data_IF_546665639117
#
_entry.id   IF_546665639117
#
_cell.length_a   1.000
_cell.length_b   1.000
_cell.length_c   1.000
_cell.angle_alpha   90.00
_cell.angle_beta   90.00
_cell.angle_gamma   90.00
#
_symmetry.space_group_name_H-M   'P 1'
#
loop_
_entity.id
_entity.type
_entity.pdbx_description
1 polymer ?
#
# COMPACT_ATOMS: atom_id res chain seq x y z
N UNK A 1 -33.66 -9.10 -0.90
CA UNK A 1 -34.76 -8.25 0.33
C UNK A 1 -34.11 -8.58 1.96
N UNK A 2 -34.58 -8.01 2.40
CA UNK A 2 -34.31 -8.06 4.23
C UNK A 2 -34.57 -9.90 4.46
N UNK A 3 -35.57 -10.27 3.98
CA UNK A 3 -36.36 -11.63 4.35
C UNK A 3 -35.30 -12.30 4.42
N UNK A 4 -34.81 -12.07 3.18
CA UNK A 4 -33.54 -13.33 2.87
C UNK A 4 -32.43 -13.20 3.40
N UNK A 5 -31.91 -12.15 3.87
CA UNK A 5 -30.31 -11.45 4.54
C UNK A 5 -30.47 -12.12 6.64
N UNK A 6 -32.03 -11.93 6.56
CA UNK A 6 -32.29 -12.68 7.75
C UNK A 6 -32.04 -13.97 7.89
N UNK A 7 -32.07 -14.29 6.83
CA UNK A 7 -32.42 -16.06 7.16
C UNK A 7 -30.63 -16.53 7.42
N UNK A 8 -29.91 -15.47 6.54
CA UNK A 8 -28.57 -16.03 6.61
C UNK A 8 -28.10 -16.19 7.65
N UNK A 9 -28.52 -15.12 8.82
CA UNK A 9 -27.70 -14.89 9.98
C UNK A 9 -26.97 -16.22 10.71
N UNK A 10 -28.04 -16.72 10.72
CA UNK A 10 -27.42 -18.09 11.33
C UNK A 10 -26.41 -19.48 10.41
N UNK A 11 -25.68 -18.80 9.84
CA UNK A 11 -24.96 -19.38 8.99
C UNK A 11 -23.33 -18.19 8.87
N UNK A 12 -23.54 -17.26 9.59
CA UNK A 12 -22.67 -16.16 9.29
C UNK A 12 -22.17 -15.73 10.71
N UNK A 13 -21.08 -15.23 11.27
CA UNK A 13 -21.03 -15.19 13.11
C UNK A 13 -20.64 -13.82 12.34
N UNK A 14 -20.87 -12.63 13.49
CA UNK A 14 -20.69 -11.29 13.34
C UNK A 14 -18.86 -11.12 13.62
N UNK A 15 -18.32 -10.28 13.04
CA UNK A 15 -18.98 -8.91 12.20
C UNK A 15 -19.31 -9.68 10.65
N UNK A 16 -20.21 -8.86 10.59
CA UNK A 16 -20.78 -8.94 8.78
C UNK A 16 -20.89 -8.22 7.52
N UNK A 17 -20.02 -8.44 6.64
CA UNK A 17 -19.67 -7.23 5.74
C UNK A 17 -20.94 -7.39 5.06
N UNK A 18 -21.42 -6.33 4.45
CA UNK A 18 -22.69 -6.43 3.39
C UNK A 18 -21.80 -5.37 2.31
N UNK A 19 -21.93 -5.23 1.27
CA UNK A 19 -21.40 -4.79 -0.21
C UNK A 19 -22.83 -4.61 -1.09
N UNK A 20 -22.88 -3.64 -1.66
CA UNK A 20 -24.47 -3.88 -2.86
C UNK A 20 -23.30 -3.87 -4.27
N UNK A 21 -24.28 -4.55 -4.25
CA UNK A 21 -23.74 -5.27 -6.07
C UNK A 21 -24.27 -3.93 -7.22
N UNK A 22 -22.86 -3.75 -7.93
CA UNK A 22 -23.04 -2.88 -8.83
C UNK A 22 -22.64 -1.12 -8.52
N UNK A 23 -22.15 -1.14 -7.24
CA UNK A 23 -21.64 0.35 -6.67
C UNK A 23 -19.69 0.32 -6.96
N UNK A 24 -18.93 1.50 -7.06
CA UNK A 24 -17.86 1.39 -7.34
C UNK A 24 -16.98 2.29 -6.12
N UNK A 25 -16.07 1.78 -5.80
CA UNK A 25 -15.09 2.63 -4.31
C UNK A 25 -15.56 1.92 -2.97
N UNK A 26 -16.53 0.94 -2.90
CA UNK A 26 -16.78 0.27 -1.70
C UNK A 26 -18.08 1.39 -1.06
N UNK A 27 -19.14 2.04 -2.20
CA UNK A 27 -20.08 2.75 -1.86
C UNK A 27 -21.48 1.98 -0.97
N UNK A 28 -21.67 2.85 0.13
CA UNK A 28 -22.71 1.58 0.31
C UNK A 28 -22.45 0.60 1.26
N UNK A 29 -20.90 -0.10 1.27
CA UNK A 29 -20.57 -1.39 1.93
C UNK A 29 -20.22 -0.67 3.12
N UNK A 30 -20.39 -1.78 4.08
CA UNK A 30 -20.63 -1.48 5.76
C UNK A 30 -20.07 -2.97 6.61
N UNK A 31 -19.81 -3.15 8.00
CA UNK A 31 -19.69 -3.81 8.53
C UNK A 31 -20.45 -3.88 9.46
N UNK A 32 -21.44 -4.81 9.95
CA UNK A 32 -22.40 -5.16 10.95
C UNK A 32 -21.36 -5.79 12.16
N UNK A 33 -21.69 -5.59 13.20
CA UNK A 33 -20.70 -6.22 14.43
C UNK A 33 -21.76 -6.37 15.39
N UNK A 34 -23.27 -6.61 15.21
CA UNK A 34 -24.63 -6.77 15.77
C UNK A 34 -25.80 -6.76 14.91
N UNK A 35 -26.99 -7.15 15.73
CA UNK A 35 -28.37 -7.15 14.67
C UNK A 35 -28.86 -6.13 14.13
N UNK A 36 -28.46 -5.13 15.14
CA UNK A 36 -29.49 -3.71 14.45
C UNK A 36 -28.73 -2.99 13.87
N UNK A 37 -27.16 -3.27 14.01
CA UNK A 37 -26.83 -2.24 13.05
C UNK A 37 -26.46 -3.82 11.08
N UNK A 38 -26.78 -4.97 11.56
CA UNK A 38 -27.13 -5.52 10.40
C UNK A 38 -28.22 -5.59 9.63
N UNK A 39 -29.11 -5.23 10.39
CA UNK A 39 -30.78 -4.78 9.69
C UNK A 39 -30.37 -3.50 9.20
N UNK A 40 -30.10 -2.63 9.54
CA UNK A 40 -29.80 -0.99 9.23
C UNK A 40 -29.04 -1.18 7.70
N UNK A 41 -28.26 -2.04 8.14
CA UNK A 41 -26.85 -1.86 6.83
C UNK A 41 -27.74 -2.77 5.45
N UNK A 42 -28.34 -3.63 5.77
CA UNK A 42 -28.69 -4.45 4.77
C UNK A 42 -29.90 -3.00 4.05
N UNK A 43 -30.54 -2.76 4.67
CA UNK A 43 -31.75 -1.97 4.23
C UNK A 43 -31.14 -0.88 3.52
N UNK A 44 -29.81 -0.23 4.16
CA UNK A 44 -28.58 0.62 3.13
C UNK A 44 -27.78 0.20 1.96
N UNK A 45 -27.85 -1.26 1.84
CA UNK A 45 -26.93 -1.91 1.00
C UNK A 45 -27.98 -2.03 -0.08
N UNK A 46 -29.24 -2.17 0.48
CA UNK A 46 -30.21 -2.46 -0.88
C UNK A 46 -30.88 -1.53 -2.18
N UNK A 47 -30.82 -0.05 -1.09
CA UNK A 47 -30.97 0.76 -1.50
C UNK A 47 -30.25 1.69 -2.22
N UNK A 48 -28.84 1.28 -1.76
CA UNK A 48 -27.67 1.76 -2.60
C UNK A 48 -27.78 1.21 -3.85
N UNK A 49 -28.22 -0.01 -4.11
CA UNK A 49 -27.65 -0.92 -5.49
C UNK A 49 -28.71 -0.24 -6.18
N UNK A 50 -27.98 -0.41 -7.99
CA UNK A 50 -29.03 -0.02 -8.34
C UNK A 50 -30.14 -1.56 -8.96
N UNK A 51 -29.77 -2.49 -8.75
CA UNK A 51 -30.42 -3.81 -8.97
C UNK A 51 -30.94 -4.12 -7.33
N UNK A 52 -30.97 -4.02 -6.41
CA UNK A 52 -31.37 -3.82 -4.95
C UNK A 52 -30.96 -5.19 -4.54
N UNK A 53 -29.72 -5.81 -4.92
CA UNK A 53 -28.89 -6.69 -4.40
C UNK A 53 -27.40 -6.52 -3.52
N UNK A 54 -27.38 -7.27 -2.69
CA UNK A 54 -26.27 -7.02 -2.26
C UNK A 54 -25.50 -8.48 -1.26
N UNK A 55 -24.15 -8.68 -1.29
CA UNK A 55 -23.45 -9.34 -1.01
C UNK A 55 -23.26 -9.53 0.49
N UNK A 56 -23.67 -10.57 1.31
CA UNK A 56 -23.47 -10.94 2.55
C UNK A 56 -22.29 -11.56 2.64
N UNK A 57 -21.08 -11.10 3.18
CA UNK A 57 -20.04 -12.33 3.60
C UNK A 57 -19.30 -12.37 4.93
N UNK A 58 -18.55 -13.44 5.42
CA UNK A 58 -17.76 -13.41 6.52
C UNK A 58 -16.95 -12.12 6.73
N UNK A 59 -16.49 -11.23 7.44
CA UNK A 59 -15.35 -10.40 7.77
C UNK A 59 -14.27 -10.89 8.14
N UNK A 60 -13.47 -10.55 7.21
CA UNK A 60 -11.82 -10.65 7.46
C UNK A 60 -11.03 -9.23 7.87
N UNK A 61 -11.51 -8.81 8.63
CA UNK A 61 -11.37 -7.65 9.46
C UNK A 61 -9.45 -8.14 10.25
N UNK A 62 -8.85 -7.57 10.20
CA UNK A 62 -7.13 -7.92 10.79
C UNK A 62 -6.66 -8.65 9.89
N UNK A 63 -7.16 -9.20 8.67
CA UNK A 63 -6.13 -10.15 7.83
C UNK A 63 -5.61 -9.11 7.03
N UNK A 64 -4.17 -9.94 6.16
CA UNK A 64 -2.97 -9.68 5.75
C UNK A 64 -4.16 -9.07 4.19
N UNK A 65 -3.69 -7.76 3.82
CA UNK A 65 -4.34 -8.04 1.95
C UNK A 65 -3.01 -7.65 1.50
N UNK A 66 -3.52 -8.53 -0.05
CA UNK A 66 -2.48 -8.63 -1.11
C UNK A 66 -3.02 -8.28 -2.33
N UNK A 67 -2.23 -7.50 -3.37
CA UNK A 67 -2.77 -7.61 -4.96
C UNK A 67 -1.51 -8.23 -5.19
N UNK A 68 -2.31 -8.46 -6.18
CA UNK A 68 -1.60 -9.01 -8.05
C UNK A 68 -1.82 -8.23 -9.28
N UNK A 69 -1.00 -7.37 -9.46
CA UNK A 69 -1.72 -7.01 -10.94
C UNK A 69 -1.21 -8.13 -12.22
N UNK A 70 -1.96 -8.53 -13.23
CA UNK A 70 -1.90 -9.51 -13.78
C UNK A 70 -1.90 -9.30 -14.87
N UNK A 71 -1.27 -9.72 -16.10
CA UNK A 71 -2.18 -9.29 -17.61
C UNK A 71 -1.62 -10.79 -18.31
N UNK A 72 -2.78 -11.11 -18.84
CA UNK A 72 -3.15 -12.35 -19.91
C UNK A 72 -3.13 -11.79 -21.24
N UNK A 73 -2.81 -12.37 -22.61
CA UNK A 73 -3.53 -12.61 -23.41
C UNK A 73 -4.37 -13.15 -24.62
N UNK A 74 -5.12 -13.39 -25.50
CA UNK A 74 -5.76 -14.32 -25.74
C UNK A 74 -4.69 -15.96 -26.53
N UNK A 75 -3.55 -15.89 -26.33
CA UNK A 75 -3.13 -17.54 -26.65
C UNK A 75 -2.57 -17.65 -24.88
N UNK A 76 -2.91 -17.66 -24.11
CA UNK A 76 -2.73 -17.65 -22.48
C UNK A 76 -1.31 -17.49 -21.84
N UNK A 77 -0.45 -16.50 -22.46
CA UNK A 77 0.21 -16.07 -21.95
C UNK A 77 0.09 -15.07 -20.60
N UNK A 78 0.58 -15.43 -19.52
CA UNK A 78 0.39 -14.97 -18.21
C UNK A 78 1.50 -14.23 -17.51
N UNK A 79 1.56 -13.11 -17.19
CA UNK A 79 2.63 -12.01 -16.29
C UNK A 79 2.07 -11.86 -15.35
N UNK A 80 2.69 -12.16 -14.00
CA UNK A 80 2.40 -11.48 -13.04
C UNK A 80 3.09 -9.93 -12.72
N UNK A 81 3.10 -8.50 -13.19
CA UNK A 81 3.30 -7.38 -13.11
C UNK A 81 4.41 -7.29 -11.74
N UNK A 82 3.33 -7.18 -10.87
CA UNK A 82 3.82 -6.32 -9.30
C UNK A 82 2.87 -7.44 -8.36
N UNK A 83 3.55 -7.48 -7.37
CA UNK A 83 2.86 -8.01 -6.00
C UNK A 83 2.78 -6.73 -5.25
N UNK A 84 1.44 -6.87 -4.47
CA UNK A 84 1.65 -5.03 -3.55
C UNK A 84 1.00 -5.81 -2.16
N UNK A 85 1.65 -5.27 -1.35
CA UNK A 85 0.75 -5.65 0.18
C UNK A 85 0.77 -4.07 0.53
N UNK A 86 -0.53 -4.14 1.29
CA UNK A 86 -1.15 -3.63 2.28
C UNK A 86 -0.73 -3.18 3.50
N UNK A 87 -0.42 -2.08 4.12
CA UNK A 87 0.65 -1.97 5.38
C UNK A 87 -1.13 -2.42 6.62
N UNK A 88 -2.14 -1.26 6.05
CA UNK A 88 -2.87 -1.94 6.81
C UNK A 88 -4.14 -3.16 6.43
N UNK A 89 -4.27 -3.85 7.70
CA UNK A 89 -5.31 -4.93 7.18
C UNK A 89 -6.44 -4.72 6.45
N UNK A 90 -7.07 -5.74 6.30
CA UNK A 90 -8.35 -5.70 5.92
C UNK A 90 -9.04 -5.30 6.67
N UNK A 91 -10.11 -4.58 6.23
CA UNK A 91 -11.14 -3.25 7.35
C UNK A 91 -11.36 -1.49 6.28
N UNK A 92 -10.14 -1.55 5.74
CA UNK A 92 -9.49 -0.16 4.98
C UNK A 92 -9.75 -0.47 3.23
N UNK A 93 -9.90 0.59 2.88
CA UNK A 93 -10.03 0.16 1.72
C UNK A 93 -8.83 0.12 1.13
N UNK A 94 -8.16 -0.23 0.17
CA UNK A 94 -6.61 -0.31 -0.19
C UNK A 94 -6.43 0.84 -1.09
N UNK A 95 -7.32 1.51 -1.59
CA UNK A 95 -6.80 3.02 -2.23
C UNK A 95 -6.44 4.04 -1.08
N UNK A 96 -7.18 3.43 0.22
CA UNK A 96 -6.79 5.11 1.55
C UNK A 96 -5.27 3.75 2.23
N UNK A 97 -4.88 2.94 2.03
CA UNK A 97 -3.70 1.88 2.77
C UNK A 97 -2.45 3.10 2.35
N UNK A 98 -1.47 2.38 3.43
CA UNK A 98 -0.17 2.48 3.12
C UNK A 98 -0.20 1.50 1.92
N UNK A 99 0.73 1.05 0.77
CA UNK A 99 0.66 0.17 0.09
C UNK A 99 2.07 -0.11 -0.07
N UNK A 100 3.31 -1.18 -0.17
CA UNK A 100 4.21 -1.12 -0.42
C UNK A 100 4.70 -2.57 -1.72
N UNK A 101 5.72 -2.29 -3.09
CA UNK A 101 5.63 -3.69 -3.63
C UNK A 101 7.09 -3.63 -3.83
N UNK A 102 7.80 -4.59 -3.70
CA UNK A 102 7.01 -6.05 -3.88
C UNK A 102 5.84 -6.37 -2.46
N UNK A 103 5.34 -6.80 -2.67
CA UNK A 103 4.77 -7.87 -1.02
C UNK A 103 6.32 -8.21 -0.56
N UNK A 104 6.12 -7.25 0.84
CA UNK A 104 7.29 -7.98 1.79
C UNK A 104 7.23 -9.00 2.91
N UNK A 105 5.56 -9.25 3.42
CA UNK A 105 5.68 -10.34 4.38
C UNK A 105 5.23 -12.09 4.11
N UNK A 106 4.99 -11.99 2.24
CA UNK A 106 5.01 -13.38 1.68
C UNK A 106 5.73 -13.92 2.05
N UNK A 107 5.86 -15.42 2.12
CA UNK A 107 6.28 -16.81 1.92
C UNK A 107 6.70 -16.86 -0.02
N UNK A 108 7.36 -17.42 -0.23
CA UNK A 108 7.40 -17.82 -1.63
C UNK A 108 6.56 -18.85 -2.11
N UNK A 109 5.85 -20.19 -0.77
CA UNK A 109 4.99 -20.94 -0.97
C UNK A 109 3.66 -19.98 -0.93
N UNK A 110 3.59 -18.71 -0.12
CA UNK A 110 2.05 -18.18 -0.33
C UNK A 110 1.72 -17.78 -1.63
N UNK A 111 3.14 -17.00 -2.16
CA UNK A 111 3.14 -16.20 -3.29
C UNK A 111 3.31 -16.71 -4.57
N UNK A 112 3.53 -17.86 -4.43
CA UNK A 112 3.03 -19.19 -5.41
C UNK A 112 1.78 -19.06 -5.84
N UNK A 113 1.30 -20.02 -4.39
CA UNK A 113 -0.14 -19.99 -4.76
C UNK A 113 -1.00 -19.02 -4.79
N UNK A 114 -0.75 -17.98 -4.57
CA UNK A 114 -1.45 -16.52 -4.85
C UNK A 114 -1.73 -16.38 -6.29
N UNK A 115 -0.16 -16.40 -7.10
CA UNK A 115 -0.14 -16.70 -8.53
C UNK A 115 -0.91 -17.52 -9.16
N UNK A 116 -0.88 -18.66 -8.44
CA UNK A 116 -1.65 -19.95 -9.60
C UNK A 116 -3.31 -19.49 -9.46
N UNK A 117 -3.34 -19.04 -8.29
CA UNK A 117 -5.37 -18.80 -8.18
C UNK A 117 -5.38 -17.28 -8.69
N UNK A 118 -4.55 -15.98 -8.87
CA UNK A 118 -4.92 -15.22 -9.79
C UNK A 118 -5.16 -15.54 -11.06
N UNK A 119 -4.20 -16.53 -11.75
CA UNK A 119 -4.10 -16.87 -13.40
C UNK A 119 -5.71 -17.85 -13.47
N UNK A 120 -5.86 -19.08 -12.30
CA UNK A 120 -6.64 -19.50 -12.50
C UNK A 120 -8.21 -18.69 -13.07
N UNK A 121 -8.26 -17.34 -11.79
CA UNK A 121 -9.10 -16.28 -12.14
C UNK A 121 -9.64 -15.71 -13.17
N UNK A 122 -8.62 -15.66 -13.86
CA UNK A 122 -8.17 -15.05 -15.25
C UNK A 122 -8.79 -15.76 -16.29
N UNK A 123 -8.85 -17.26 -15.95
CA UNK A 123 -8.71 -17.80 -16.87
C UNK A 123 -10.29 -18.36 -16.77
N UNK A 124 -10.82 -18.60 -15.82
CA UNK A 124 -12.34 -18.66 -15.30
C UNK A 124 -13.44 -17.75 -15.77
N UNK A 125 -12.84 -16.25 -15.59
CA UNK A 125 -13.55 -14.85 -16.23
C UNK A 125 -13.57 -15.10 -17.58
N UNK A 126 -12.42 -15.23 -18.01
CA UNK A 126 -12.37 -15.35 -19.52
C UNK A 126 -11.75 -14.05 -19.89
N UNK A 127 -10.38 -13.15 -18.99
CA UNK A 127 -10.22 -11.81 -19.20
C UNK A 127 -8.36 -12.35 -20.31
N UNK A 128 -9.01 -11.87 -21.56
CA UNK A 128 -7.29 -12.46 -22.74
C UNK A 128 -6.84 -11.27 -23.32
N UNK A 129 -7.45 -10.12 -22.94
CA UNK A 129 -7.25 -8.32 -23.50
C UNK A 129 -6.44 -7.68 -22.73
N UNK A 130 -5.80 -7.90 -21.81
CA UNK A 130 -5.47 -6.76 -20.90
C UNK A 130 -4.99 -7.05 -19.16
N UNK A 131 -4.99 -6.07 -18.78
CA UNK A 131 -4.10 -5.94 -17.12
C UNK A 131 -5.69 -6.25 -16.21
N UNK A 132 -5.22 -7.00 -15.12
CA UNK A 132 -6.66 -6.99 -14.10
C UNK A 132 -5.63 -6.93 -13.01
N UNK A 133 -6.78 -6.32 -11.87
CA UNK A 133 -5.93 -6.65 -10.71
C UNK A 133 -6.71 -7.54 -9.40
N UNK A 134 -5.87 -8.47 -8.85
CA UNK A 134 -6.61 -9.77 -8.19
C UNK A 134 -6.28 -9.45 -6.67
N UNK A 135 -6.96 -9.29 -6.18
CA UNK A 135 -7.39 -9.04 -4.39
C UNK A 135 -7.36 -10.71 -3.80
N UNK A 136 -6.16 -10.27 -2.78
CA UNK A 136 -6.32 -11.73 -1.87
C UNK A 136 -6.10 -11.13 0.02
N UNK A 137 -6.97 -11.75 1.05
CA UNK A 137 -6.92 -11.62 1.72
C UNK A 137 -6.01 -12.82 2.76
N UNK A 138 -5.18 -13.09 3.35
CA UNK A 138 -4.31 -13.62 4.17
C UNK A 138 -4.67 -13.95 5.65
N UNK A 139 -5.15 -14.94 6.35
CA UNK A 139 -5.58 -15.09 7.84
C UNK A 139 -3.89 -15.11 8.46
N UNK A 140 -3.06 -13.91 9.25
CA UNK A 140 -2.63 -14.07 9.72
C UNK A 140 -2.04 -15.03 10.93
N UNK A 141 -2.19 -16.14 11.49
CA UNK A 141 -2.78 -16.93 12.50
C UNK A 141 -2.26 -17.99 11.86
N UNK A 142 -3.46 -18.75 10.70
CA UNK A 142 -3.10 -19.94 10.01
C UNK A 142 -2.73 -20.00 8.38
N UNK A 143 -2.66 -19.15 7.93
CA UNK A 143 -2.81 -18.74 6.63
C UNK A 143 -3.33 -19.03 5.63
N UNK A 144 -4.51 -18.79 6.01
CA UNK A 144 -5.90 -19.31 5.14
C UNK A 144 -6.16 -18.34 3.90
N UNK A 145 -6.37 -18.12 2.56
CA UNK A 145 -6.20 -17.72 2.28
C UNK A 145 -7.34 -17.26 1.47
N UNK A 146 -7.98 -16.31 0.54
CA UNK A 146 -9.40 -16.33 0.27
C UNK A 146 -8.67 -15.19 -1.17
N UNK A 147 -9.85 -15.34 -2.28
CA UNK A 147 -9.89 -14.15 -3.35
C UNK A 147 -10.93 -13.10 -3.25
N UNK A 148 -10.46 -11.67 -2.88
CA UNK A 148 -11.36 -10.90 -2.43
C UNK A 148 -12.41 -10.55 -3.55
N UNK A 149 -11.97 -9.84 -4.66
CA UNK A 149 -11.84 -9.78 -5.84
C UNK A 149 -11.27 -9.58 -7.20
N UNK A 150 -11.92 -9.77 -8.36
CA UNK A 150 -11.08 -9.78 -9.82
C UNK A 150 -11.68 -8.29 -10.11
N UNK A 151 -10.76 -6.74 -10.37
CA UNK A 151 -11.10 -6.16 -11.26
C UNK A 151 -10.48 -6.11 -12.33
N UNK A 152 -11.47 -6.79 -13.52
CA UNK A 152 -10.72 -6.83 -15.30
C UNK A 152 -10.54 -5.74 -15.84
N UNK A 153 -9.18 -4.66 -15.29
CA UNK A 153 -9.28 -3.75 -16.08
C UNK A 153 -8.35 -2.83 -15.61
N UNK A 154 -7.44 -2.27 -15.81
CA UNK A 154 -6.49 -1.35 -15.76
C UNK A 154 -6.81 -0.25 -14.64
N UNK A 155 -6.04 -0.18 -13.45
CA UNK A 155 -6.56 0.37 -12.04
C UNK A 155 -6.06 1.76 -11.58
N UNK A 156 -6.17 2.00 -10.40
CA UNK A 156 -4.85 2.88 -9.41
C UNK A 156 -3.93 1.75 -9.02
N UNK A 157 -4.51 0.99 -8.71
CA UNK A 157 -2.93 0.05 -8.71
C UNK A 157 -2.18 -0.62 -9.99
N UNK A 158 -2.50 -1.01 -11.08
CA UNK A 158 -1.81 -1.00 -12.51
C UNK A 158 -1.62 0.31 -12.90
N UNK A 159 -1.70 1.36 -12.66
CA UNK A 159 -0.57 2.51 -12.58
C UNK A 159 0.48 2.77 -11.56
N UNK A 160 0.33 2.25 -9.90
CA UNK A 160 1.27 2.08 -9.39
C UNK A 160 2.25 1.47 -9.40
N UNK A 161 1.84 -0.25 -9.83
CA UNK A 161 2.31 -1.48 -10.70
C UNK A 161 3.24 -1.42 -12.02
N UNK A 162 2.55 -0.24 -12.79
CA UNK A 162 3.48 0.29 -14.25
C UNK A 162 4.85 1.69 -13.21
N UNK A 163 4.44 2.60 -12.69
CA UNK A 163 5.77 3.31 -11.82
C UNK A 163 6.49 2.40 -11.23
N UNK A 164 6.00 1.71 -10.34
CA UNK A 164 6.92 0.57 -9.66
C UNK A 164 7.95 0.02 -10.35
N UNK A 165 7.54 -0.87 -11.59
CA UNK A 165 8.27 -1.80 -12.60
C UNK A 165 8.63 -0.97 -13.82
N UNK A 166 8.42 0.19 -14.35
CA UNK A 166 8.48 0.63 -15.74
C UNK A 166 7.79 -0.05 -16.75
N UNK A 167 6.94 -1.35 -16.57
CA UNK A 167 6.22 -1.91 -17.45
C UNK A 167 5.14 -1.09 -17.08
N UNK A 168 4.81 -0.81 -18.93
CA UNK A 168 3.82 -0.04 -19.44
C UNK A 168 2.38 -0.74 -19.17
N UNK A 169 1.77 -1.29 -18.27
CA UNK A 169 0.75 -2.32 -18.55
C UNK A 169 -0.53 -1.62 -19.39
N UNK A 170 -0.95 -0.25 -18.97
CA UNK A 170 -2.12 0.05 -19.91
C UNK A 170 -1.33 0.40 -21.75
N UNK A 171 -0.09 0.62 -22.12
CA UNK A 171 -0.08 1.00 -23.11
C UNK A 171 0.36 -0.91 -24.00
N UNK A 172 0.20 -1.88 -22.62
CA UNK A 172 0.62 -3.30 -23.11
C UNK A 172 -0.74 -3.56 -23.47
N UNK A 173 -2.23 -3.25 -22.61
CA UNK A 173 -3.32 -3.54 -22.42
C UNK A 173 -4.04 -3.17 -24.20
N UNK A 174 -3.80 -1.98 -24.19
CA UNK A 174 -4.30 -1.52 -25.47
C UNK A 174 -3.71 -2.60 -26.85
N UNK A 175 -2.40 -2.94 -27.25
CA UNK A 175 -2.05 -3.88 -27.53
C UNK A 175 -2.72 -5.53 -28.13
N UNK A 176 -2.59 -5.42 -26.67
CA UNK A 176 -3.76 -6.63 -26.50
C UNK A 176 -5.08 -6.84 -26.86
N UNK A 177 -5.67 -5.69 -26.76
CA UNK A 177 -6.48 -5.63 -27.59
C UNK A 177 -6.93 -5.80 -29.03
N UNK A 178 -5.69 -5.22 -29.63
CA UNK A 178 -6.18 -5.01 -30.88
C UNK A 178 -5.20 -6.35 -31.64
N UNK A 179 -5.18 -7.06 -30.88
CA UNK A 179 -4.88 -9.03 -30.94
C UNK A 179 -3.19 -9.30 -30.97
N UNK A 180 -2.09 -8.20 -30.45
CA UNK A 180 -1.27 -8.62 -30.02
C UNK A 180 -1.11 -9.74 -29.28
N UNK A 181 0.13 -10.17 -29.37
CA UNK A 181 0.12 -11.11 -27.80
C UNK A 181 1.75 -10.81 -27.25
N UNK A 182 1.57 -11.17 -26.23
CA UNK A 182 2.70 -10.85 -25.36
C UNK A 182 4.18 -11.15 -25.78
N UNK A 183 4.44 -12.00 -26.23
CA UNK A 183 5.74 -12.93 -27.09
C UNK A 183 6.20 -11.56 -28.46
N UNK A 184 4.98 -11.04 -28.90
CA UNK A 184 4.65 -10.39 -30.33
C UNK A 184 5.35 -8.61 -29.53
N UNK A 185 5.51 -8.12 -28.13
CA UNK A 185 5.54 -7.16 -27.89
C UNK A 185 6.71 -6.68 -27.63
N UNK A 186 7.46 -5.87 -28.17
CA UNK A 186 8.85 -5.68 -27.59
C UNK A 186 8.52 -4.54 -25.72
N UNK A 187 9.64 -5.46 -24.89
CA UNK A 187 9.49 -4.47 -23.49
C UNK A 187 10.01 -2.97 -23.97
N UNK A 188 9.56 -1.74 -23.59
CA UNK A 188 9.76 -0.44 -23.60
C UNK A 188 11.09 0.12 -22.48
N UNK A 189 11.30 -0.75 -21.74
CA UNK A 189 12.67 -0.23 -20.81
C UNK A 189 13.63 -1.02 -21.26
N UNK A 190 13.84 -2.03 -21.65
CA UNK A 190 15.03 -3.29 -22.10
C UNK A 190 15.01 -3.02 -23.71
N UNK A 191 13.65 -2.75 -24.59
CA UNK A 191 14.16 -2.67 -25.80
C UNK A 191 14.94 -4.15 -26.47
N UNK A 192 15.36 -4.86 -25.71
CA UNK A 192 16.13 -6.00 -25.53
C UNK A 192 15.08 -7.59 -25.90
N UNK A 193 14.08 -7.21 -24.28
CA UNK A 193 13.15 -8.54 -23.98
C UNK A 193 12.07 -8.50 -24.70
N UNK A 194 10.53 -9.18 -24.31
CA UNK A 194 9.60 -9.23 -25.16
C UNK A 194 8.36 -9.06 -23.47
N UNK A 195 7.27 -8.62 -23.84
CA UNK A 195 6.74 -7.96 -22.68
C UNK A 195 6.15 -9.42 -22.31
N UNK A 196 6.30 -10.72 -22.31
CA UNK A 196 6.47 -11.72 -21.99
C UNK A 196 6.68 -12.21 -20.57
N UNK A 197 7.81 -11.51 -20.56
CA UNK A 197 8.93 -11.22 -19.26
C UNK A 197 8.14 -10.65 -18.23
N UNK A 198 8.49 -11.70 -17.32
CA UNK A 198 7.64 -11.09 -15.97
C UNK A 198 8.73 -10.38 -14.95
N UNK A 199 8.05 -8.73 -14.56
CA UNK A 199 9.05 -8.06 -14.16
C UNK A 199 9.67 -8.72 -13.05
N UNK A 200 10.91 -7.89 -12.71
CA UNK A 200 11.59 -8.23 -11.16
C UNK A 200 12.04 -7.27 -10.97
N UNK A 201 11.78 -6.86 -9.88
CA UNK A 201 12.71 -5.34 -9.19
C UNK A 201 13.30 -5.64 -8.13
N UNK A 202 14.52 -5.16 -7.91
CA UNK A 202 15.65 -5.20 -6.68
C UNK A 202 15.32 -4.02 -5.89
N UNK A 203 14.85 -3.45 -5.81
CA UNK A 203 14.33 -1.77 -4.93
C UNK A 203 12.72 -1.68 -4.51
N UNK A 204 12.61 -1.10 -3.52
CA UNK A 204 11.27 -1.07 -2.72
C UNK A 204 10.15 0.04 -2.82
N UNK A 205 9.33 0.06 -3.28
CA UNK A 205 8.10 1.00 -3.65
C UNK A 205 7.20 1.64 -2.67
N UNK A 206 7.30 2.41 -2.46
CA UNK A 206 6.11 2.79 -1.03
C UNK A 206 4.99 3.81 -1.70
N UNK A 207 3.56 3.63 -1.74
CA UNK A 207 2.74 4.65 -2.11
C UNK A 207 2.06 4.90 -0.65
N UNK A 208 1.72 6.29 -0.37
CA UNK A 208 0.84 6.59 0.74
C UNK A 208 -0.02 7.31 0.08
N UNK A 209 -1.25 7.50 0.92
CA UNK A 209 -2.25 8.39 0.08
C UNK A 209 -2.24 9.44 0.89
N UNK A 210 -3.10 10.46 -0.09
CA UNK A 210 -3.45 12.04 0.63
C UNK A 210 -4.41 11.82 0.56
N UNK A 211 -4.86 12.62 2.11
CA UNK A 211 -6.44 13.18 2.53
C UNK A 211 -6.44 14.28 2.22
N UNK A 212 -7.75 14.90 2.07
CA UNK A 212 -7.96 16.70 2.35
C UNK A 212 -9.44 16.40 3.70
N UNK A 213 -8.99 15.98 4.57
CA UNK A 213 -10.22 16.03 5.64
C UNK A 213 -10.21 17.49 6.57
N UNK A 214 -9.20 18.07 6.28
CA UNK A 214 -9.03 19.84 6.92
C UNK A 214 -10.18 20.71 5.87
N UNK A 215 -10.74 19.64 5.03
CA UNK A 215 -11.32 20.45 3.88
C UNK A 215 -12.30 20.32 4.26
N UNK A 216 -13.32 19.37 4.96
CA UNK A 216 -14.49 18.58 5.48
C UNK A 216 -14.61 18.19 6.58
N UNK A 217 -14.73 19.09 7.63
CA UNK A 217 -14.53 19.53 9.35
C UNK A 217 -15.60 18.40 9.94
N UNK A 218 -16.36 18.14 9.08
CA UNK A 218 -17.69 17.38 9.55
C UNK A 218 -17.51 15.57 9.10
N UNK A 219 -16.61 15.50 8.05
CA UNK A 219 -15.65 14.08 8.36
C UNK A 219 -15.01 13.45 9.54
N UNK A 220 -15.36 12.23 9.75
CA UNK A 220 -15.02 11.62 11.10
C UNK A 220 -13.85 11.87 10.97
N UNK A 221 -12.81 11.37 9.73
CA UNK A 221 -11.00 11.22 9.29
C UNK A 221 -11.10 9.65 10.11
N UNK A 222 -11.70 8.83 9.99
CA UNK A 222 -11.19 7.35 10.11
C UNK A 222 -11.64 6.29 8.91
N UNK A 223 -10.50 5.64 8.40
CA UNK A 223 -11.09 5.11 6.98
C UNK A 223 -11.51 3.75 7.40
N UNK A 224 -12.03 3.59 6.94
CA UNK A 224 -13.09 2.09 6.67
C UNK A 224 -13.16 1.33 4.98
N UNK A 225 -13.80 1.07 4.82
CA UNK A 225 -14.52 -0.28 3.19
C UNK A 225 -14.54 0.69 2.22
N UNK A 226 -14.91 2.11 2.10
CA UNK A 226 -15.40 2.83 1.46
C UNK A 226 -13.75 4.25 1.31
N UNK A 227 -13.61 3.98 0.32
CA UNK A 227 -12.23 5.07 -0.66
C UNK A 227 -12.53 6.76 -0.14
N UNK A 228 -11.44 7.03 0.32
CA UNK A 228 -11.84 8.44 1.00
C UNK A 228 -10.03 9.46 0.70
N UNK A 229 -9.37 9.05 0.01
CA UNK A 229 -8.33 9.81 -0.15
C UNK A 229 -8.65 10.10 -1.73
N UNK A 230 -7.76 11.39 -2.05
CA UNK A 230 -7.98 12.07 -3.02
C UNK A 230 -6.77 12.09 -3.77
N UNK A 231 -6.01 11.58 -3.74
CA UNK A 231 -4.28 11.60 -4.42
C UNK A 231 -3.69 10.37 -3.51
N UNK A 232 -2.62 10.25 -4.11
CA UNK A 232 -1.46 9.72 -3.56
C UNK A 232 -0.09 10.50 -3.82
N UNK A 233 1.40 9.92 -2.95
CA UNK A 233 2.33 9.49 -3.38
C UNK A 233 3.12 8.47 -3.05
N UNK A 234 4.01 8.73 -4.30
CA UNK A 234 4.83 7.23 -4.43
C UNK A 234 6.64 7.70 -4.41
N UNK A 235 6.92 6.48 -3.68
CA UNK A 235 8.50 6.61 -3.96
C UNK A 235 9.71 5.95 -3.74
N UNK A 236 10.39 5.58 -4.37
CA UNK A 236 11.02 3.94 -4.59
C UNK A 236 12.52 4.36 -3.53
N UNK A 237 13.27 3.60 -2.70
CA UNK A 237 14.32 2.96 -1.92
C UNK A 237 14.65 1.92 -2.29
N UNK A 238 16.10 2.04 -2.15
CA UNK A 238 16.46 0.54 -1.73
C UNK A 238 16.16 -0.41 -0.66
N UNK A 239 15.78 -0.03 0.52
CA UNK A 239 15.00 -0.21 1.56
C UNK A 239 13.51 -0.05 1.87
N UNK A 240 12.46 -0.58 2.84
CA UNK A 240 11.54 -0.21 3.03
C UNK A 240 11.51 1.22 3.98
N UNK A 241 12.83 0.95 4.30
CA UNK A 241 12.73 2.47 5.99
C UNK A 241 13.30 3.81 4.52
N UNK A 242 13.69 3.53 3.51
CA UNK A 242 14.09 4.53 2.81
C UNK A 242 12.77 4.95 2.07
N UNK A 243 11.92 3.96 1.42
CA UNK A 243 10.86 4.39 0.49
C UNK A 243 9.76 4.77 1.49
N UNK A 244 9.76 4.69 2.75
CA UNK A 244 8.39 5.23 3.40
C UNK A 244 8.87 6.35 3.95
N UNK A 245 10.18 6.70 4.51
CA UNK A 245 10.63 8.16 4.63
C UNK A 245 10.43 9.32 3.62
N UNK A 246 11.04 8.86 2.27
CA UNK A 246 10.71 9.81 1.19
C UNK A 246 9.39 9.56 0.70
N UNK A 247 8.05 8.53 0.59
CA UNK A 247 6.98 9.05 0.37
C UNK A 247 6.76 9.60 1.45
N UNK A 248 6.09 9.60 2.40
CA UNK A 248 5.52 10.87 3.35
C UNK A 248 6.30 12.45 3.10
N UNK A 249 7.28 12.38 2.60
CA UNK A 249 8.07 13.86 2.96
C UNK A 249 7.31 14.54 1.14
N UNK A 250 6.94 13.28 0.39
CA UNK A 250 6.44 13.58 -1.07
C UNK A 250 5.24 13.90 -1.12
N UNK A 251 4.62 13.94 0.40
CA UNK A 251 2.97 14.16 0.21
C UNK A 251 3.11 15.66 0.02
N UNK A 252 3.82 16.63 0.37
CA UNK A 252 4.05 18.23 0.74
C UNK A 252 3.01 18.57 1.67
N UNK A 253 2.69 18.27 2.91
CA UNK A 253 2.07 18.23 3.83
C UNK A 253 2.74 18.48 4.91
N UNK A 254 3.79 19.24 5.08
CA UNK A 254 4.76 19.58 6.20
C UNK A 254 5.84 18.66 7.29
N UNK A 255 5.70 17.38 6.45
CA UNK A 255 5.99 16.21 6.85
C UNK A 255 7.64 16.17 6.15
N UNK A 256 8.53 15.53 6.98
CA UNK A 256 10.29 15.55 6.07
C UNK A 256 10.55 14.26 6.28
N UNK A 257 9.29 13.34 6.69
CA UNK A 257 9.64 11.43 6.43
C UNK A 257 8.69 11.49 7.96
N UNK A 258 8.74 9.93 7.92
CA UNK A 258 8.09 9.47 8.94
C UNK A 258 8.41 9.93 10.03
N UNK A 259 7.86 11.54 10.50
CA UNK A 259 8.50 12.22 11.46
C UNK A 259 7.78 13.79 11.10
N UNK A 260 6.83 13.95 11.92
CA UNK A 260 5.92 15.47 11.86
C UNK A 260 6.77 16.23 12.51
N UNK A 261 6.46 17.84 11.91
CA UNK A 261 7.20 19.17 12.38
C UNK A 261 6.90 19.18 13.75
N UNK A 262 5.64 19.07 14.12
CA UNK A 262 4.92 19.24 15.53
C UNK A 262 5.39 18.18 16.32
N UNK A 263 6.38 17.17 16.10
CA UNK A 263 6.66 16.65 17.16
C UNK A 263 8.21 17.29 17.74
N UNK A 264 8.50 18.18 17.14
CA UNK A 264 9.53 18.85 17.83
C UNK A 264 9.50 20.40 18.38
N UNK A 265 8.26 21.05 18.18
CA UNK A 265 7.91 21.93 18.29
C UNK A 265 7.32 22.42 19.72
N UNK A 266 7.52 23.21 20.60
CA UNK A 266 7.09 23.31 22.00
C UNK A 266 6.14 23.72 22.73
N UNK A 267 4.81 23.67 21.13
CA UNK A 267 4.05 24.23 21.40
C UNK A 267 2.90 23.46 22.05
N UNK A 268 2.58 24.14 23.41
CA UNK A 268 1.53 23.74 24.94
C UNK A 268 -0.05 23.12 24.25
N UNK A 269 -0.62 23.31 22.71
CA UNK A 269 -1.74 23.10 22.39
C UNK A 269 -1.36 21.09 21.48
N UNK A 270 0.06 21.47 20.93
CA UNK A 270 0.42 20.13 20.32
C UNK A 270 1.01 18.98 21.06
N UNK A 271 1.65 19.82 22.47
CA UNK A 271 1.71 19.08 23.53
C UNK A 271 0.30 18.43 24.41
N UNK A 272 -0.69 18.52 24.00
CA UNK A 272 -2.03 18.56 24.44
C UNK A 272 -2.74 17.62 23.14
N UNK A 273 -2.11 17.84 22.06
CA UNK A 273 -2.29 16.60 20.88
C UNK A 273 -2.04 15.10 21.64
N UNK A 274 -0.67 15.60 22.58
CA UNK A 274 0.52 14.41 23.09
C UNK A 274 -0.64 13.78 23.99
N UNK A 275 -1.49 14.30 24.36
CA UNK A 275 -2.30 13.53 25.41
C UNK A 275 -3.06 12.17 24.31
N UNK A 276 -2.34 11.28 23.71
CA UNK A 276 -2.39 10.60 22.69
C UNK A 276 -3.31 9.21 23.74
N UNK A 277 -4.07 9.07 23.63
CA UNK A 277 -5.06 7.89 23.46
C UNK A 277 -4.97 6.89 22.96
N UNK A 278 -4.22 5.83 23.39
CA UNK A 278 -3.86 4.68 22.65
C UNK A 278 -4.78 3.99 22.08
N UNK A 279 -5.82 3.79 22.94
CA UNK A 279 -7.07 2.90 22.01
C UNK A 279 -7.53 3.76 20.81
N UNK A 280 -7.01 5.16 20.54
CA UNK A 280 -7.23 5.38 18.98
C UNK A 280 -6.40 5.07 17.87
N UNK A 281 -5.74 4.05 18.19
CA UNK A 281 -4.51 2.77 17.26
C UNK A 281 -5.22 2.14 16.72
N UNK A 282 -6.39 1.82 17.31
CA UNK A 282 -7.70 0.60 16.84
C UNK A 282 -8.17 1.25 15.65
N UNK A 283 -9.02 2.25 15.28
CA UNK A 283 -9.46 3.00 14.44
C UNK A 283 -7.91 3.66 13.01
N UNK A 284 -8.20 3.26 11.99
CA UNK A 284 -7.69 3.25 10.98
C UNK A 284 -7.46 5.10 10.61
N UNK A 285 -7.00 5.78 10.56
CA UNK A 285 -6.56 7.42 10.20
C UNK A 285 -5.64 7.37 9.21
N UNK A 286 -5.93 9.03 8.53
CA UNK A 286 -4.49 9.70 7.50
C UNK A 286 -3.37 9.40 7.95
N UNK A 287 -3.27 9.36 8.99
CA UNK A 287 -1.76 9.90 9.75
C UNK A 287 -1.37 8.63 10.81
N UNK A 288 -2.48 7.56 10.70
CA UNK A 288 -1.97 6.22 11.47
C UNK A 288 -0.45 6.21 12.42
N UNK A 289 0.79 5.81 11.15
CA UNK A 289 1.72 5.31 11.05
C UNK A 289 2.58 6.29 12.07
N UNK A 290 2.37 7.71 11.46
CA UNK A 290 2.79 8.48 12.86
C UNK A 290 2.43 8.18 14.29
N UNK A 291 1.43 8.22 14.33
CA UNK A 291 0.48 7.45 15.79
C UNK A 291 1.23 6.73 16.10
N UNK A 292 1.62 5.45 15.11
CA UNK A 292 2.22 4.55 16.12
C UNK A 292 3.67 5.08 16.20
N UNK A 293 4.36 5.74 15.09
CA UNK A 293 5.36 6.23 15.58
C UNK A 293 5.85 6.48 17.17
N UNK A 294 5.03 7.56 17.12
CA UNK A 294 4.44 8.38 18.78
C UNK A 294 4.22 7.36 20.03
N UNK A 295 3.89 6.24 19.30
CA UNK A 295 3.29 4.95 20.58
C UNK A 295 4.52 4.18 21.05
N UNK A 296 5.76 4.43 19.97
CA UNK A 296 7.18 3.43 20.07
C UNK A 296 7.94 4.85 20.74
N UNK A 297 7.54 5.72 20.28
CA UNK A 297 8.63 6.73 21.55
C UNK A 297 8.14 6.92 23.12
N UNK A 298 7.05 6.24 23.30
CA UNK A 298 6.28 6.46 24.53
C UNK A 298 6.84 4.82 25.14
N UNK A 299 7.25 4.10 24.21
CA UNK A 299 7.61 3.00 24.84
C UNK A 299 6.71 1.79 24.74
N UNK A 300 6.05 1.64 23.91
CA UNK A 300 5.34 0.30 23.44
C UNK A 300 6.06 0.29 22.65
N UNK A 301 5.29 -1.64 22.83
CA UNK A 301 6.20 -2.70 22.34
C UNK A 301 5.39 -2.69 21.02
N UNK A 302 6.01 -3.80 20.00
CA UNK A 302 5.34 -4.31 18.99
C UNK A 302 4.39 -5.10 18.94
N UNK A 303 4.11 -5.84 19.80
CA UNK A 303 3.13 -6.52 20.72
C UNK A 303 2.02 -6.15 20.68
N UNK A 304 1.74 -5.36 21.73
CA UNK A 304 1.11 -4.02 22.03
C UNK A 304 0.08 -3.52 20.92
N UNK A 305 1.47 -2.71 20.25
CA UNK A 305 0.70 -2.13 18.76
C UNK A 305 0.08 -3.21 17.83
N UNK A 306 0.54 -4.40 17.50
CA UNK A 306 0.00 -5.31 16.84
C UNK A 306 -1.47 -5.63 17.33
N UNK A 307 -2.08 -6.27 18.27
CA UNK A 307 -2.85 -6.28 19.09
C UNK A 307 -3.62 -4.97 18.74
N UNK A 308 -3.60 -3.87 19.12
CA UNK A 308 -4.58 -2.77 18.85
C UNK A 308 -4.62 -2.34 16.92
N UNK A 309 -3.39 -2.46 16.50
CA UNK A 309 -3.74 -2.06 15.18
C UNK A 309 -4.20 -3.34 13.58
N UNK A 310 -3.47 -4.89 14.31
CA UNK A 310 -3.35 -5.25 13.40
C UNK A 310 -2.35 -5.64 12.08
N UNK A 311 -1.42 -4.82 12.01
CA UNK A 311 -0.58 -4.27 10.98
C UNK A 311 0.75 -5.44 11.33
N UNK A 312 1.06 -5.79 10.20
CA UNK A 312 1.84 -6.95 9.92
C UNK A 312 3.27 -6.71 11.45
N UNK A 313 3.72 -7.57 11.77
CA UNK A 313 4.48 -6.69 12.89
C UNK A 313 6.33 -6.85 12.34
N UNK A 314 6.67 -7.15 11.33
CA UNK A 314 7.78 -7.08 9.93
C UNK A 314 7.73 -5.24 9.96
N UNK A 315 5.94 -5.01 9.61
CA UNK A 315 6.09 -3.51 9.22
C UNK A 315 6.71 -2.75 10.43
N UNK A 316 5.76 -3.25 11.51
CA UNK A 316 5.91 -2.56 13.12
C UNK A 316 7.39 -2.40 13.61
N UNK A 317 8.16 -3.26 13.17
CA UNK A 317 9.81 -2.94 13.61
C UNK A 317 10.52 -2.68 12.40
N UNK A 318 9.98 -2.88 11.44
CA UNK A 318 10.82 -1.49 10.31
C UNK A 318 10.61 -0.21 10.98
N UNK A 319 9.00 0.14 11.53
CA UNK A 319 9.04 1.51 12.26
C UNK A 319 9.93 2.11 13.47
N UNK A 320 9.75 0.78 13.95
CA UNK A 320 10.43 1.14 15.42
C UNK A 320 11.78 1.41 15.35
N UNK A 321 12.61 0.88 14.47
CA UNK A 321 13.83 0.58 13.43
C UNK A 321 14.34 2.29 13.48
N UNK A 322 13.78 2.79 12.93
CA UNK A 322 13.61 4.28 12.80
C UNK A 322 13.45 5.61 13.99
N UNK A 323 12.73 4.71 14.81
CA UNK A 323 12.29 5.09 16.13
C UNK A 323 13.62 5.24 16.79
N UNK A 324 14.19 4.48 17.01
CA UNK A 324 14.92 3.62 17.90
C UNK A 324 16.79 4.22 16.85
N UNK A 325 16.94 5.12 15.91
CA UNK A 325 17.75 5.14 15.10
C UNK A 325 18.66 6.09 16.02
N UNK A 326 19.99 6.03 16.00
CA UNK A 326 20.73 6.62 17.21
C UNK A 326 21.65 7.98 15.92
N UNK A 327 21.52 9.09 16.47
CA UNK A 327 21.91 9.97 15.41
C UNK A 327 23.71 9.99 15.85
N UNK A 328 24.09 9.75 16.26
CA UNK A 328 26.03 9.95 16.18
C UNK A 328 26.43 8.72 15.73
N UNK A 329 25.85 8.54 14.49
CA UNK A 329 26.19 7.90 13.34
C UNK A 329 26.81 8.49 12.43
N UNK A 330 27.64 8.19 11.39
CA UNK A 330 28.24 8.56 9.91
C UNK A 330 26.61 8.94 9.17
N UNK A 331 26.81 10.52 8.81
CA UNK A 331 25.78 11.27 8.13
C UNK A 331 25.20 9.92 6.80
N UNK A 332 25.97 9.34 5.85
CA UNK A 332 25.76 8.42 5.07
C UNK A 332 24.80 7.35 5.62
N UNK A 333 25.25 6.75 6.90
CA UNK A 333 24.16 5.83 7.05
C UNK A 333 22.84 6.21 7.72
N UNK A 334 22.55 7.55 8.05
CA UNK A 334 21.19 7.91 7.95
C UNK A 334 20.57 8.31 6.75
N UNK A 335 21.11 8.71 5.73
CA UNK A 335 20.91 9.14 4.26
C UNK A 335 20.21 7.82 3.66
N UNK A 336 21.13 6.55 3.48
CA UNK A 336 20.84 5.36 3.28
C UNK A 336 19.42 4.83 3.56
N UNK A 337 19.04 5.27 5.10
CA UNK A 337 18.11 5.02 5.74
C UNK A 337 16.27 5.81 5.86
N UNK A 338 16.84 6.75 4.71
CA UNK A 338 15.87 7.89 3.95
C UNK A 338 15.45 9.67 4.73
N UNK A 339 16.52 9.56 6.19
CA UNK A 339 16.50 10.57 7.05
C UNK A 339 16.71 12.15 5.56
N UNK A 340 16.13 13.02 5.99
CA UNK A 340 16.38 14.30 4.81
C UNK A 340 17.40 14.99 6.13
N UNK A 341 17.97 15.59 5.73
CA UNK A 341 18.67 16.60 6.12
C UNK A 341 18.07 17.49 7.21
N UNK A 342 16.95 17.57 7.00
CA UNK A 342 16.13 18.78 7.85
C UNK A 342 15.99 17.87 9.36
N UNK A 343 15.77 16.29 9.17
CA UNK A 343 15.47 15.30 10.26
C UNK A 343 16.75 15.19 11.46
N UNK A 344 18.05 15.18 10.52
CA UNK A 344 19.31 14.95 11.00
C UNK A 344 19.60 16.47 11.66
N UNK A 345 19.22 17.26 11.21
CA UNK A 345 19.40 19.07 11.64
C UNK A 345 18.78 18.90 13.11
N UNK A 346 17.63 18.58 13.44
CA UNK A 346 16.81 18.71 14.33
C UNK A 346 17.31 18.10 15.39
N UNK A 347 17.65 16.32 15.29
CA UNK A 347 18.07 15.77 16.30
C UNK A 347 19.84 15.85 16.25
N UNK A 348 20.82 16.20 15.82
CA UNK A 348 21.55 16.82 15.91
C UNK A 348 22.03 18.35 16.85
N UNK A 349 20.56 18.95 17.14
CA UNK A 349 20.89 20.50 17.50
C UNK A 349 21.38 21.66 16.23
N UNK A 350 21.47 20.87 15.15
CA UNK A 350 22.49 21.88 13.88
C UNK A 350 21.57 22.37 13.36
N UNK A 351 21.65 22.88 11.85
CA UNK A 351 20.91 23.57 10.50
C UNK A 351 20.77 22.73 9.67
N UNK A 352 19.58 22.55 9.03
CA UNK A 352 19.48 22.10 7.48
C UNK A 352 21.02 22.07 6.56
N UNK A 353 20.84 23.52 6.40
CA UNK A 353 22.14 24.10 5.10
C UNK A 353 24.09 23.80 5.92
N UNK A 354 23.76 23.68 7.30
CA UNK A 354 24.95 22.68 7.88
C UNK A 354 24.72 21.30 8.09
N UNK A 355 23.89 20.59 8.37
CA UNK A 355 24.41 19.30 7.27
C UNK A 355 24.22 19.03 5.91
N UNK A 356 23.76 19.70 4.99
CA UNK A 356 24.00 19.60 3.26
C UNK A 356 25.32 19.86 3.27
N UNK A 357 26.09 20.85 3.95
CA UNK A 357 27.31 21.36 3.49
C UNK A 357 28.03 20.64 4.23
N UNK A 358 28.11 19.87 5.10
CA UNK A 358 28.56 18.77 5.81
C UNK A 358 28.96 17.27 4.91
N UNK A 359 27.56 16.96 4.90
CA UNK A 359 27.79 15.75 3.56
C UNK A 359 28.29 16.04 2.27
N UNK A 360 28.21 17.19 1.98
CA UNK A 360 28.73 17.80 0.49
C UNK A 360 30.32 17.54 0.59
N UNK A 361 30.84 18.51 1.74
CA UNK A 361 32.24 18.26 1.99
C UNK A 361 32.33 17.27 1.98
N UNK A 362 31.85 15.83 2.54
CA UNK A 362 32.14 14.23 2.66
C UNK A 362 31.54 14.00 1.57
N UNK A 363 31.87 14.29 0.50
CA UNK A 363 31.14 13.73 -1.07
C UNK A 363 29.58 12.86 -0.81
N UNK A 364 29.24 13.27 -0.07
CA UNK A 364 27.68 12.60 0.62
C UNK A 364 26.85 12.36 -0.55
N UNK A 365 26.69 12.59 -1.63
CA UNK A 365 25.97 13.04 -3.03
C UNK A 365 24.86 11.78 -3.22
N UNK A 366 24.06 11.74 -3.36
CA UNK A 366 23.00 11.07 -4.04
C UNK A 366 23.02 10.44 -5.28
N UNK A 367 22.75 9.18 -5.38
CA UNK A 367 23.58 8.78 -7.02
C UNK A 367 22.03 8.38 -7.51
N UNK A 368 21.75 8.35 -8.63
CA UNK A 368 20.45 8.00 -9.43
C UNK A 368 20.50 6.61 -10.17
N UNK A 369 19.66 5.82 -10.06
CA UNK A 369 19.02 4.48 -10.67
C UNK A 369 18.38 4.56 -11.13
N UNK A 370 18.33 3.80 -12.43
CA UNK A 370 17.19 3.30 -13.49
C UNK A 370 16.43 2.56 -12.94
N UNK A 371 14.89 2.91 -13.19
CA UNK A 371 13.44 2.11 -12.80
C UNK A 371 14.06 1.08 -13.97
N UNK A 372 13.75 -0.15 -13.38
CA UNK A 372 14.23 -1.37 -14.36
C UNK A 372 12.95 -2.28 -14.35
N UNK A 373 12.63 -3.68 -15.31
CA UNK A 373 11.99 -4.95 -15.21
C UNK A 373 12.22 -6.08 -14.31
N UNK A 374 13.80 -5.74 -14.92
CA UNK A 374 14.76 -7.01 -15.00
C UNK A 374 15.80 -7.59 -13.63
N UNK A 375 15.72 -5.99 -12.76
CA UNK A 375 17.05 -6.26 -11.40
C UNK A 375 18.34 -6.14 -11.96
N UNK A 376 18.47 -5.03 -12.97
CA UNK A 376 20.33 -4.95 -13.77
C UNK A 376 20.33 -6.17 -14.69
N UNK A 377 19.53 -7.27 -14.93
CA UNK A 377 19.89 -8.49 -16.26
C UNK A 377 19.81 -7.94 -17.23
N UNK A 378 19.41 -7.20 -17.59
CA UNK A 378 18.96 -6.37 -18.92
C UNK A 378 19.31 -5.34 -18.52
N UNK A 379 20.36 -4.22 -19.37
CA UNK A 379 20.21 -2.67 -19.10
C UNK A 379 19.49 -1.78 -19.62
N UNK A 380 18.67 -1.44 -18.79
CA UNK A 380 17.24 -0.38 -18.81
C UNK A 380 17.78 0.65 -19.50
N UNK A 381 16.58 1.44 -20.91
CA UNK A 381 17.24 2.05 -21.85
C UNK A 381 15.87 3.11 -21.73
N UNK A 382 15.42 3.76 -20.47
CA UNK A 382 14.18 4.56 -19.88
C UNK A 382 15.18 5.55 -19.12
N UNK A 383 14.73 7.30 -19.10
CA UNK A 383 15.23 8.03 -18.33
C UNK A 383 14.51 8.22 -17.06
N UNK A 384 13.79 7.24 -16.94
CA UNK A 384 13.11 6.94 -15.92
C UNK A 384 14.11 6.41 -14.49
N UNK A 385 14.40 7.37 -13.40
CA UNK A 385 15.28 7.72 -12.66
C UNK A 385 14.66 7.29 -11.17
N UNK A 386 15.22 7.11 -9.93
CA UNK A 386 14.92 7.30 -8.77
C UNK A 386 16.49 7.48 -7.97
N UNK A 387 16.42 8.24 -6.64
CA UNK A 387 17.32 8.97 -6.19
C UNK A 387 17.92 7.76 -5.08
N UNK A 388 19.01 7.55 -4.48
CA UNK A 388 19.30 7.07 -3.64
C UNK A 388 20.52 7.60 -2.79
N UNK A 389 21.00 6.89 -1.99
CA UNK A 389 22.35 7.37 -1.29
C UNK A 389 23.13 5.90 -1.34
N UNK A 390 22.35 4.32 -1.40
CA UNK A 390 22.98 3.21 -1.59
C UNK A 390 24.06 3.60 -3.21
N UNK A 391 25.11 3.51 -3.17
CA UNK A 391 25.94 3.48 -4.16
C UNK A 391 26.47 2.23 -5.02
N UNK A 392 26.41 1.20 -4.29
CA UNK A 392 26.60 -0.39 -4.88
C UNK A 392 25.38 -0.32 -6.09
N UNK A 393 26.40 -0.65 -7.16
CA UNK A 393 26.16 -1.12 -8.46
C UNK A 393 25.03 -2.16 -8.63
#
# INVERSE_FOLDING_TARGET
>A
SWHEAKALISKIQFPIIIRPSFTMGGTGGSVAYNFEEFQEFVDNGLSSSPINEILIEESLIGWKEYELEVVRDRLDNVIIICSIENIDPMGVHTGDSVTVAPAMTLSDKEYQKMRNWAIKCLRTIGVETGGSNVQFAVNPDNGRMIIIEMNPRVSRSSALASKATGFPIAKVAAKLAVGYTLDEIPNDITGETLAAFEPTIDYVVTKVPRFDFEKFPSASGHLGVQMQSVGEAMAIGRTFRESIQKAFRSLEVGLDGLEPKWAFENDPDLIRARSFDLTNLRFATAFRLLKIREAFLMGRTIEEIYEMTRIDRWFLHQIKMLCDQKYDVPILELKEKGFSDAQIARQTQSTTDKVRIERKKNNILPAFKLVDTCSAEFKAKTPYCYSTYDKEN
#
